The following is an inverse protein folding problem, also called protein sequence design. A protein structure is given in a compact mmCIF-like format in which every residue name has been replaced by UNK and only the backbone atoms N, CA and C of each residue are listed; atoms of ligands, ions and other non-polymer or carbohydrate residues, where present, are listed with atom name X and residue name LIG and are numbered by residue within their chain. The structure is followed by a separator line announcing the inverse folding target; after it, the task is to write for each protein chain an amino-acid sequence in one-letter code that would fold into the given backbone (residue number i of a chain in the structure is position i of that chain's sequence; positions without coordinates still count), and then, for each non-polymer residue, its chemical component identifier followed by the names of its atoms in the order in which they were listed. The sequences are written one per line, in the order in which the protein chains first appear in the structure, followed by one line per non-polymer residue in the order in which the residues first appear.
data_IF_132914398462
#
_entry.id   IF_132914398462
#
_cell.length_a   1.000
_cell.length_b   1.000
_cell.length_c   1.000
_cell.angle_alpha   90.00
_cell.angle_beta   90.00
_cell.angle_gamma   90.00
#
_symmetry.space_group_name_H-M   'P 1'
#
loop_
_entity.id
_entity.type
_entity.pdbx_description
1 polymer ?
#
# COMPACT_ATOMS: atom_id res chain seq x y z
N UNK A 1 -12.95 8.11 4.52
CA UNK A 1 -12.13 9.35 5.09
C UNK A 1 -11.44 7.56 5.06
N UNK A 2 -10.27 8.11 3.92
CA UNK A 2 -8.99 7.29 3.73
C UNK A 2 -7.25 7.88 3.88
N UNK A 3 -8.14 8.46 4.88
CA UNK A 3 -6.54 9.48 5.87
C UNK A 3 -5.60 10.21 5.02
N UNK A 4 -6.26 10.41 3.32
CA UNK A 4 -4.66 11.01 2.62
C UNK A 4 -4.24 9.59 1.63
N UNK A 5 -4.37 8.57 1.98
CA UNK A 5 -3.92 7.85 0.71
C UNK A 5 -4.49 7.63 -0.10
N UNK A 6 -3.82 7.67 -1.33
CA UNK A 6 -4.47 7.73 -2.82
C UNK A 6 -4.95 6.37 -3.12
N UNK A 7 -5.72 5.82 -3.97
CA UNK A 7 -6.16 4.43 -5.03
C UNK A 7 -4.56 4.14 -5.00
N UNK A 8 -4.29 2.61 -4.37
CA UNK A 8 -3.19 1.91 -4.79
C UNK A 8 -3.13 0.55 -5.59
N UNK A 9 -3.07 0.59 -6.90
CA UNK A 9 -3.23 -0.34 -7.45
C UNK A 9 -2.42 -1.97 -6.67
N UNK A 10 -0.92 -1.60 -6.23
CA UNK A 10 -0.63 -2.42 -5.53
C UNK A 10 -0.93 -2.98 -4.33
N UNK A 11 -1.75 -1.91 -4.12
CA UNK A 11 -2.10 -2.42 -2.50
C UNK A 11 -2.46 -4.40 -2.71
N UNK A 12 -1.79 -5.04 -1.29
CA UNK A 12 -2.25 -7.06 -1.14
C UNK A 12 -3.56 -7.08 -1.30
N UNK A 13 -4.80 -5.79 -1.08
CA UNK A 13 -5.87 -6.02 -0.99
C UNK A 13 -6.62 -5.75 -2.28
N UNK A 14 -6.02 -5.42 -3.02
CA UNK A 14 -6.26 -5.23 -4.58
C UNK A 14 -6.58 -6.50 -5.27
N UNK A 15 -7.55 -6.81 -5.85
CA UNK A 15 -7.90 -7.85 -6.66
C UNK A 15 -7.08 -8.03 -7.85
N UNK A 16 -6.81 -9.37 -8.66
CA UNK A 16 -6.14 -9.45 -10.16
C UNK A 16 -7.03 -8.62 -11.06
N UNK A 17 -6.34 -8.84 -12.05
CA UNK A 17 -7.13 -8.28 -13.31
C UNK A 17 -7.57 -9.47 -13.87
N UNK A 18 -7.90 -10.72 -13.79
CA UNK A 18 -8.63 -11.38 -14.02
C UNK A 18 -9.71 -12.28 -12.93
N UNK A 19 -9.52 -11.55 -11.73
CA UNK A 19 -11.03 -11.96 -10.96
C UNK A 19 -11.95 -11.72 -10.96
N UNK A 20 -12.74 -13.39 -10.69
CA UNK A 20 -13.84 -13.68 -11.11
C UNK A 20 -14.54 -13.81 -13.08
N UNK A 21 -13.25 -13.37 -13.72
CA UNK A 21 -13.60 -13.92 -15.16
C UNK A 21 -14.46 -15.39 -15.23
N UNK A 22 -15.29 -15.31 -16.03
CA UNK A 22 -15.70 -16.49 -17.04
C UNK A 22 -14.86 -17.21 -18.13
N UNK A 23 -13.46 -16.41 -18.28
CA UNK A 23 -12.87 -16.99 -19.17
C UNK A 23 -11.26 -15.84 -18.86
N UNK A 24 -10.47 -16.37 -17.88
CA UNK A 24 -9.43 -15.84 -16.74
C UNK A 24 -8.22 -16.19 -17.60
N UNK A 25 -8.66 -16.49 -19.08
CA UNK A 25 -7.12 -16.64 -20.13
C UNK A 25 -7.66 -15.68 -21.04
N UNK A 26 -8.27 -14.43 -21.38
CA UNK A 26 -9.00 -14.07 -22.68
C UNK A 26 -8.81 -12.69 -21.98
N UNK A 27 -10.15 -12.63 -21.25
CA UNK A 27 -11.19 -11.55 -20.54
C UNK A 27 -10.52 -11.52 -18.64
N UNK A 28 -10.52 -9.51 -19.24
CA UNK A 28 -9.85 -8.81 -17.35
C UNK A 28 -10.98 -8.51 -17.47
N UNK A 29 -11.47 -8.69 -16.18
CA UNK A 29 -12.51 -8.14 -15.21
C UNK A 29 -12.40 -6.72 -15.24
N UNK A 30 -11.36 -6.06 -14.28
CA UNK A 30 -10.88 -5.47 -14.00
C UNK A 30 -9.64 -4.80 -14.65
N UNK A 31 -9.94 -3.45 -15.31
CA UNK A 31 -8.72 -2.82 -16.63
C UNK A 31 -8.12 -1.06 -15.60
N UNK A 32 -7.22 -1.13 -15.42
CA UNK A 32 -6.89 0.32 -14.82
C UNK A 32 -7.04 0.96 -15.76
N UNK A 33 -6.99 2.39 -15.51
CA UNK A 33 -7.32 3.51 -16.08
C UNK A 33 -6.15 4.04 -16.74
N UNK A 34 -4.83 3.82 -15.60
CA UNK A 34 -3.35 3.75 -15.95
C UNK A 34 -2.94 2.51 -16.35
N UNK A 35 -2.91 2.48 -17.50
CA UNK A 35 -2.22 1.01 -18.26
C UNK A 35 -1.01 0.60 -17.82
N UNK A 36 0.02 1.50 -16.90
CA UNK A 36 1.19 1.60 -16.58
C UNK A 36 0.94 0.56 -14.90
N UNK A 37 -0.29 0.61 -14.63
CA UNK A 37 -0.58 0.12 -13.32
C UNK A 37 -1.08 -1.19 -13.43
N UNK A 38 -1.95 -1.44 -14.46
CA UNK A 38 -2.80 -2.62 -14.85
C UNK A 38 -2.14 -3.68 -14.54
N UNK A 39 -0.95 -4.24 -14.62
CA UNK A 39 0.24 -5.42 -14.07
C UNK A 39 0.58 -5.36 -12.52
N UNK A 40 0.40 -4.41 -11.65
CA UNK A 40 0.49 -4.00 -9.87
C UNK A 40 -0.43 -4.76 -9.06
N UNK A 41 -1.67 -4.90 -10.20
CA UNK A 41 -2.41 -5.69 -9.53
C UNK A 41 -2.95 -6.73 -8.93
N UNK A 42 -3.32 -7.02 -7.89
CA UNK A 42 -3.31 -8.87 -7.31
C UNK A 42 -2.08 -9.26 -6.89
N UNK A 43 -0.88 -8.54 -6.31
CA UNK A 43 -0.14 -8.66 -6.11
C UNK A 43 -0.14 -9.59 -4.55
N UNK A 44 0.35 -10.37 -4.40
CA UNK A 44 0.22 -11.34 -2.91
C UNK A 44 1.98 -11.39 -2.35
N UNK A 45 2.78 -10.43 -2.77
CA UNK A 45 4.09 -10.44 -1.59
C UNK A 45 4.22 -10.12 -0.78
N UNK A 46 3.63 -8.90 -0.63
CA UNK A 46 3.76 -7.97 0.56
C UNK A 46 2.80 -6.74 0.75
N UNK A 47 2.14 -6.35 1.97
CA UNK A 47 1.62 -5.32 2.15
C UNK A 47 2.29 -3.87 1.82
N UNK A 48 1.16 -3.80 0.59
CA UNK A 48 2.17 -2.31 0.07
C UNK A 48 2.52 -0.92 1.16
N UNK A 49 3.04 0.00 0.80
CA UNK A 49 3.33 0.72 1.48
C UNK A 49 1.83 1.69 2.21
N UNK A 50 0.89 1.72 1.38
CA UNK A 50 -0.23 2.24 0.98
C UNK A 50 -1.28 1.89 1.78
N UNK A 51 -0.95 0.36 2.09
CA UNK A 51 -1.68 -0.56 3.17
C UNK A 51 -1.42 -0.16 4.55
N UNK A 52 0.19 -0.04 5.14
CA UNK A 52 0.89 -0.04 5.91
C UNK A 52 0.92 1.52 6.77
N UNK A 53 0.73 2.73 5.42
CA UNK A 53 0.22 3.86 5.86
C UNK A 53 -1.70 3.64 6.14
N UNK A 54 -1.99 3.39 6.01
CA UNK A 54 -3.86 3.42 6.48
C UNK A 54 -4.06 2.51 7.69
N UNK A 55 -3.44 1.24 7.73
CA UNK A 55 -3.79 0.39 8.84
C UNK A 55 -2.95 1.24 10.16
N UNK A 56 -1.88 2.04 10.20
CA UNK A 56 -1.04 2.90 11.14
C UNK A 56 -2.06 3.94 11.25
N UNK A 57 -2.76 4.74 10.47
CA UNK A 57 -3.50 5.76 10.58
C UNK A 57 -4.64 5.61 11.60
N UNK A 58 -5.56 4.41 10.93
CA UNK A 58 -6.75 3.61 11.89
C UNK A 58 -6.31 3.59 13.27
N UNK A 59 -4.91 2.48 13.73
CA UNK A 59 -4.91 2.31 14.86
C UNK A 59 -3.81 3.20 15.36
N UNK A 60 -3.74 4.36 15.25
CA UNK A 60 -3.31 5.40 16.03
C UNK A 60 -1.78 5.09 16.30
N UNK A 61 -0.92 4.18 15.88
CA UNK A 61 -0.03 3.69 15.95
C UNK A 61 1.29 4.20 16.32
N UNK A 62 1.08 5.57 15.39
CA UNK A 62 2.22 7.24 15.73
C UNK A 62 2.05 7.07 17.44
N UNK A 63 0.82 6.91 17.76
CA UNK A 63 1.04 7.55 19.35
C UNK A 63 1.60 6.69 20.29
N UNK A 64 2.22 5.21 19.90
CA UNK A 64 3.42 4.62 20.47
C UNK A 64 4.39 5.30 20.79
N UNK A 65 4.90 6.13 19.65
CA UNK A 65 6.30 6.88 19.58
C UNK A 65 6.34 8.05 20.23
N UNK A 66 5.97 8.91 20.72
CA UNK A 66 5.70 9.86 21.27
C UNK A 66 6.79 10.89 21.23
N UNK A 67 7.98 10.61 21.34
CA UNK A 67 9.42 11.32 21.08
C UNK A 67 10.05 10.99 19.64
N UNK A 68 9.66 10.52 18.78
CA UNK A 68 10.79 9.69 17.63
C UNK A 68 12.04 10.40 17.85
N UNK A 69 12.92 9.45 17.58
CA UNK A 69 14.82 9.51 17.73
C UNK A 69 14.93 10.34 16.09
N UNK A 70 13.77 9.94 15.39
CA UNK A 70 14.14 9.89 13.68
C UNK A 70 12.98 10.58 13.04
N UNK A 71 13.59 11.85 11.79
CA UNK A 71 12.45 12.36 11.18
C UNK A 71 12.49 11.42 9.79
N UNK A 72 11.30 10.98 9.11
CA UNK A 72 11.56 10.51 7.98
C UNK A 72 11.37 11.19 7.23
N UNK A 73 12.18 10.69 5.84
CA UNK A 73 12.06 11.50 4.90
C UNK A 73 11.22 11.20 3.53
N UNK A 74 11.12 11.80 2.35
CA UNK A 74 10.49 10.96 1.57
C UNK A 74 8.94 10.60 1.30
N UNK A 75 8.19 10.97 2.24
CA UNK A 75 7.19 10.54 2.51
C UNK A 75 7.13 9.05 3.27
N UNK A 76 8.21 8.93 4.19
CA UNK A 76 8.39 7.55 5.07
C UNK A 76 7.10 7.56 6.32
N UNK A 77 7.33 6.81 7.27
CA UNK A 77 6.42 7.21 7.95
C UNK A 77 7.34 6.37 9.13
N UNK A 78 7.77 7.10 10.98
CA UNK A 78 8.13 6.51 12.24
C UNK A 78 7.63 4.73 11.95
N UNK A 79 8.60 3.87 11.95
CA UNK A 79 8.43 2.37 12.79
C UNK A 79 8.16 2.40 13.94
N UNK A 80 6.44 2.36 14.17
CA UNK A 80 5.76 2.18 15.50
C UNK A 80 6.23 0.98 16.27
N UNK A 81 6.95 -0.14 15.90
CA UNK A 81 7.93 -0.44 16.73
C UNK A 81 9.20 -0.52 17.57
N UNK A 82 9.92 0.13 16.84
CA UNK A 82 11.29 0.84 17.31
C UNK A 82 10.93 2.17 17.81
N UNK A 83 10.59 3.17 16.75
CA UNK A 83 10.47 4.54 17.21
C UNK A 83 11.78 5.36 17.07
N UNK A 84 13.05 4.36 16.21
CA UNK A 84 14.29 5.60 15.91
C UNK A 84 14.62 5.08 14.28
N UNK A 85 13.85 3.86 13.47
CA UNK A 85 13.52 4.04 12.06
C UNK A 85 12.56 4.13 11.48
N UNK A 86 12.88 4.33 10.11
CA UNK A 86 11.50 4.61 9.15
C UNK A 86 10.82 3.34 8.34
N UNK A 87 9.73 3.54 8.00
CA UNK A 87 9.06 2.64 7.28
C UNK A 87 9.59 3.36 5.94
N UNK A 88 9.69 3.03 5.00
CA UNK A 88 9.84 4.10 3.32
C UNK A 88 9.31 3.52 2.50
N UNK A 89 8.23 4.19 1.36
CA UNK A 89 7.74 4.15 0.65
C UNK A 89 8.98 2.76 -0.49
N UNK A 90 8.16 2.19 -0.85
CA UNK A 90 9.08 1.35 -2.32
C UNK A 90 7.98 1.23 -3.18
N UNK A 91 8.44 1.36 -4.30
CA UNK A 91 7.74 1.16 -5.47
C UNK A 91 7.87 -0.37 -6.19
N UNK A 92 6.51 -0.66 -6.08
CA UNK A 92 6.15 -1.94 -6.46
C UNK A 92 5.98 -1.53 -8.16
N UNK A 93 6.60 -1.86 -9.15
CA UNK A 93 6.43 -1.88 -10.69
C UNK A 93 5.49 -3.23 -11.14
#
# INVERSE_FOLDING_TARGET
NNFGVPYDYSSVLHYDAFSFSVDDKNKETIIAHDENAQFSMGQRDRAAFSDIVMVNAVYECAKKCPSPSVECQNGGIINSKTCNTCICPYMVY
#
